data_IF_017812061933
#
_entry.id   IF_017812061933
#
_cell.length_a   1.000
_cell.length_b   1.000
_cell.length_c   1.000
_cell.angle_alpha   90.00
_cell.angle_beta   90.00
_cell.angle_gamma   90.00
#
_symmetry.space_group_name_H-M   'P 1'
#
loop_
_entity.id
_entity.type
_entity.pdbx_description
1 polymer ?
#
# COMPACT_ATOMS: atom_id res chain seq x y z
N UNK A 1 -3.75 38.45 -49.38
CA UNK A 1 -3.60 38.44 -47.94
C UNK A 1 -4.37 37.63 -46.57
N UNK A 2 -4.51 36.64 -46.16
CA UNK A 2 -5.27 36.07 -45.09
C UNK A 2 -5.35 36.80 -44.01
N UNK A 3 -6.27 37.57 -43.52
CA UNK A 3 -6.12 38.01 -42.23
C UNK A 3 -6.58 36.92 -40.84
N UNK A 4 -5.36 36.61 -39.99
CA UNK A 4 -5.61 35.25 -39.50
C UNK A 4 -6.95 36.14 -38.16
N UNK A 5 -7.87 35.45 -37.60
CA UNK A 5 -8.71 36.11 -37.05
C UNK A 5 -8.17 35.28 -35.69
N UNK A 6 -7.51 36.21 -34.97
CA UNK A 6 -6.82 36.07 -33.48
C UNK A 6 -7.94 36.24 -32.91
N UNK A 7 -8.43 35.05 -32.28
CA UNK A 7 -9.60 34.94 -31.34
C UNK A 7 -8.74 34.94 -29.64
N UNK A 8 -8.77 35.69 -28.85
CA UNK A 8 -8.13 35.65 -27.74
C UNK A 8 -9.11 34.80 -26.55
N UNK A 9 -8.52 34.19 -26.07
CA UNK A 9 -8.97 33.58 -24.64
C UNK A 9 -9.42 34.47 -23.88
N UNK A 10 -11.11 34.87 -23.55
CA UNK A 10 -11.35 36.01 -22.68
C UNK A 10 -11.36 35.55 -20.72
N UNK A 11 -10.87 36.40 -20.17
CA UNK A 11 -10.46 36.52 -18.51
C UNK A 11 -12.41 35.85 -17.48
N UNK A 12 -12.97 35.71 -18.76
CA UNK A 12 -14.26 35.29 -17.75
C UNK A 12 -14.15 33.31 -18.68
N UNK A 13 -13.89 32.79 -19.59
CA UNK A 13 -13.90 31.36 -20.17
C UNK A 13 -12.74 31.57 -18.91
N UNK A 14 -11.27 31.85 -18.63
CA UNK A 14 -10.43 31.40 -17.82
C UNK A 14 -10.86 31.12 -16.50
N UNK A 15 -11.85 32.28 -16.09
CA UNK A 15 -12.01 32.19 -14.44
C UNK A 15 -13.41 30.75 -14.43
N UNK A 16 -14.21 30.68 -15.30
CA UNK A 16 -14.73 29.37 -15.26
C UNK A 16 -14.50 28.30 -15.21
N UNK A 17 -13.25 28.01 -15.89
CA UNK A 17 -12.27 26.73 -16.14
C UNK A 17 -12.12 26.60 -14.65
N UNK A 18 -11.35 27.90 -14.07
CA UNK A 18 -10.25 27.26 -13.10
C UNK A 18 -11.80 26.97 -11.84
N UNK A 19 -12.81 27.98 -11.64
CA UNK A 19 -13.78 28.02 -10.65
C UNK A 19 -14.49 25.96 -10.71
N UNK A 20 -14.38 25.34 -12.55
CA UNK A 20 -14.70 24.22 -12.57
C UNK A 20 -13.61 22.89 -12.00
N UNK A 21 -12.45 23.24 -12.11
CA UNK A 21 -11.40 22.76 -12.00
C UNK A 21 -11.45 22.69 -9.99
N UNK A 22 -11.47 23.60 -9.69
CA UNK A 22 -11.36 23.98 -8.30
C UNK A 22 -12.54 22.74 -7.35
N UNK A 23 -13.66 22.77 -8.19
CA UNK A 23 -14.94 21.81 -7.41
C UNK A 23 -14.34 20.57 -7.71
N UNK A 24 -13.91 20.22 -8.63
CA UNK A 24 -13.27 18.67 -9.28
C UNK A 24 -12.29 18.16 -8.31
N UNK A 25 -11.46 19.44 -8.03
CA UNK A 25 -10.02 19.10 -7.31
C UNK A 25 -10.52 19.14 -5.76
N UNK A 26 -11.40 19.54 -5.36
CA UNK A 26 -11.93 19.27 -3.50
C UNK A 26 -12.78 17.86 -3.48
N UNK A 27 -13.22 17.16 -4.03
CA UNK A 27 -13.63 15.88 -4.09
C UNK A 27 -12.57 15.10 -4.72
N UNK A 28 -11.56 15.25 -5.38
CA UNK A 28 -10.80 14.02 -5.93
C UNK A 28 -9.63 13.78 -5.02
N UNK A 29 -8.75 15.17 -4.32
CA UNK A 29 -7.86 14.91 -3.74
C UNK A 29 -8.56 14.10 -2.13
N UNK A 30 -9.34 14.18 -1.39
CA UNK A 30 -9.50 13.54 0.11
C UNK A 30 -9.50 11.67 -1.15
N UNK A 31 -10.34 10.95 -1.75
CA UNK A 31 -10.56 10.59 -2.36
C UNK A 31 -10.08 9.33 -3.03
N UNK A 32 -8.81 10.31 -4.05
CA UNK A 32 -7.34 9.80 -4.08
C UNK A 32 -6.70 9.42 -3.09
N UNK A 33 -6.03 10.07 -2.22
CA UNK A 33 -5.75 10.11 -0.67
C UNK A 33 -5.87 8.73 -0.20
N UNK A 34 -7.42 8.94 0.03
CA UNK A 34 -7.43 7.70 0.88
C UNK A 34 -7.26 6.04 0.08
N UNK A 35 -6.99 6.19 -1.70
CA UNK A 35 -7.23 5.45 -2.20
C UNK A 35 -5.32 4.66 -2.40
N UNK A 36 -4.83 5.96 -2.15
CA UNK A 36 -3.07 5.76 -2.42
C UNK A 36 -3.07 4.99 -0.87
N UNK A 37 -3.85 5.05 -0.04
CA UNK A 37 -3.68 4.65 1.60
C UNK A 37 -3.75 3.23 1.69
N UNK A 38 -5.08 2.58 0.98
CA UNK A 38 -5.09 1.82 0.55
C UNK A 38 -4.43 0.28 -0.11
N UNK A 39 -3.53 1.48 -1.16
CA UNK A 39 -3.38 0.96 -2.12
C UNK A 39 -1.27 -0.22 -1.59
N UNK A 40 -1.06 1.01 -0.63
CA UNK A 40 0.24 0.68 0.39
C UNK A 40 -0.89 0.08 1.52
N UNK A 41 -1.13 -0.65 2.04
CA UNK A 41 -2.25 -1.89 2.83
C UNK A 41 -1.97 -3.04 1.56
N UNK A 42 -2.60 -2.93 0.34
CA UNK A 42 -2.75 -4.03 0.07
C UNK A 42 -0.59 -4.74 -0.47
N UNK A 43 0.04 -3.96 -0.64
CA UNK A 43 1.41 -4.12 -0.92
C UNK A 43 2.17 -5.01 0.47
N UNK A 44 1.45 -4.00 1.66
CA UNK A 44 2.16 -4.35 2.83
C UNK A 44 1.72 -6.18 3.02
N UNK A 45 0.73 -6.75 2.62
CA UNK A 45 -0.26 -7.79 2.84
C UNK A 45 0.25 -8.59 2.05
N UNK A 46 0.37 -8.28 0.69
CA UNK A 46 0.99 -9.08 -0.53
C UNK A 46 2.67 -9.68 0.04
N UNK A 47 3.51 -8.27 0.58
CA UNK A 47 4.73 -8.89 1.31
C UNK A 47 4.89 -10.02 2.15
N UNK A 48 3.92 -9.85 3.24
CA UNK A 48 3.48 -10.53 4.11
C UNK A 48 3.38 -12.36 4.01
N UNK A 49 2.86 -12.13 2.76
CA UNK A 49 1.94 -13.41 2.06
C UNK A 49 2.86 -14.00 1.46
N UNK A 50 4.30 -12.79 0.74
CA UNK A 50 5.60 -13.80 -0.26
C UNK A 50 6.31 -14.16 0.96
N UNK A 51 6.31 -13.27 1.99
CA UNK A 51 7.27 -13.98 2.76
C UNK A 51 7.18 -15.08 3.38
N UNK A 52 5.91 -15.52 3.81
CA UNK A 52 5.43 -16.59 4.49
C UNK A 52 5.56 -17.66 3.18
N UNK A 53 5.42 -17.97 2.21
CA UNK A 53 5.67 -18.74 0.91
C UNK A 53 7.21 -18.30 0.69
N UNK A 54 7.67 -17.54 0.76
CA UNK A 54 9.43 -18.05 1.09
C UNK A 54 10.18 -18.88 2.30
N UNK A 55 9.34 -18.07 3.55
CA UNK A 55 9.44 -19.31 4.62
C UNK A 55 9.38 -20.92 4.32
N UNK A 56 8.27 -20.92 3.99
CA UNK A 56 7.76 -22.59 3.60
C UNK A 56 8.54 -23.13 2.63
N UNK A 57 9.20 -22.32 1.45
CA UNK A 57 9.89 -22.70 0.58
C UNK A 57 11.35 -23.11 0.89
N UNK A 58 12.12 -22.01 1.75
CA UNK A 58 13.21 -22.31 2.61
C UNK A 58 12.91 -23.72 3.19
N UNK A 59 12.44 -24.20 4.05
CA UNK A 59 11.96 -24.99 5.10
C UNK A 59 12.35 -25.83 4.60
N UNK A 60 11.14 -26.30 3.21
CA UNK A 60 11.69 -27.59 2.14
C UNK A 60 12.67 -28.00 2.06
N UNK A 61 13.57 -26.65 1.66
CA UNK A 61 14.92 -27.37 1.51
C UNK A 61 15.90 -27.31 2.64
N UNK A 62 16.18 -26.63 3.48
CA UNK A 62 16.90 -26.47 4.71
C UNK A 62 16.49 -27.18 5.68
N UNK A 63 15.11 -27.79 6.03
CA UNK A 63 14.81 -28.44 7.11
C UNK A 63 14.68 -27.23 8.12
N UNK A 64 14.81 -26.13 8.61
CA UNK A 64 14.81 -25.38 9.46
C UNK A 64 14.72 -24.13 8.88
N UNK A 65 14.49 -22.65 9.44
CA UNK A 65 13.93 -21.56 9.71
C UNK A 65 15.38 -20.75 9.69
N UNK A 66 16.32 -21.46 10.48
CA UNK A 66 17.68 -20.94 10.52
C UNK A 66 18.20 -20.56 9.78
N UNK A 67 18.97 -19.20 9.71
CA UNK A 67 19.66 -18.59 8.75
C UNK A 67 18.43 -18.39 7.44
N UNK A 68 17.44 -17.97 7.26
CA UNK A 68 16.43 -17.36 6.11
C UNK A 68 17.11 -16.12 6.01
N UNK A 69 17.67 -16.09 4.54
CA UNK A 69 18.36 -14.36 4.15
C UNK A 69 17.44 -13.54 4.27
N UNK A 70 16.18 -13.75 4.65
CA UNK A 70 15.46 -12.38 5.19
C UNK A 70 14.23 -12.85 3.13
N UNK A 71 13.56 -11.24 2.82
CA UNK A 71 13.14 -11.20 1.57
C UNK A 71 13.58 -9.50 1.46
N UNK A 72 13.31 -9.22 0.45
CA UNK A 72 13.50 -7.58 0.00
C UNK A 72 11.79 -7.22 -0.14
N UNK A 73 11.56 -6.42 1.06
CA UNK A 73 10.16 -6.18 0.95
C UNK A 73 10.16 -4.78 -0.05
N UNK A 74 8.60 -4.89 -0.64
CA UNK A 74 8.37 -3.66 -1.53
C UNK A 74 8.66 -2.32 -1.01
N UNK A 75 8.90 -1.20 -1.79
CA UNK A 75 9.80 0.30 -1.06
C UNK A 75 8.07 0.47 0.25
N UNK A 76 8.92 1.07 1.09
CA UNK A 76 8.07 1.44 2.13
C UNK A 76 7.28 0.33 3.31
N UNK A 77 7.66 -0.64 2.77
CA UNK A 77 7.17 -1.88 3.85
C UNK A 77 8.48 -2.33 4.61
N UNK A 78 7.88 -2.43 5.94
CA UNK A 78 8.85 -3.16 7.03
C UNK A 78 8.13 -4.56 7.04
N UNK A 79 8.54 -5.98 7.00
CA UNK A 79 8.51 -7.17 7.06
C UNK A 79 9.14 -7.89 8.18
N UNK A 80 8.14 -7.99 9.01
CA UNK A 80 9.21 -8.75 10.45
C UNK A 80 8.80 -9.99 10.87
N UNK A 81 9.57 -11.42 10.11
CA UNK A 81 9.18 -12.58 10.48
C UNK A 81 9.41 -13.15 11.83
N UNK A 82 8.95 -13.85 12.76
CA UNK A 82 9.35 -14.06 13.95
C UNK A 82 9.28 -15.32 13.80
N UNK A 83 10.29 -16.73 13.65
CA UNK A 83 10.04 -17.96 13.57
C UNK A 83 11.32 -18.47 14.65
N UNK A 84 10.72 -19.40 15.52
CA UNK A 84 12.32 -20.48 15.69
C UNK A 84 12.47 -21.64 14.93
N UNK A 85 13.49 -22.25 14.83
CA UNK A 85 14.14 -23.12 13.66
C UNK A 85 13.46 -23.94 13.28
N UNK A 86 11.89 -24.61 13.79
CA UNK A 86 11.16 -25.51 12.92
C UNK A 86 9.57 -24.06 12.71
N UNK A 87 9.42 -23.77 13.37
CA UNK A 87 7.80 -23.59 13.54
C UNK A 87 8.07 -21.68 13.49
N UNK A 88 7.21 -21.12 12.54
CA UNK A 88 6.87 -20.04 12.15
C UNK A 88 5.72 -19.38 13.18
N UNK A 89 6.18 -18.38 13.98
CA UNK A 89 5.04 -18.07 15.32
C UNK A 89 4.37 -16.86 14.78
N UNK A 90 4.67 -15.98 13.78
CA UNK A 90 4.11 -14.86 13.10
C UNK A 90 5.18 -14.04 12.09
N UNK A 91 4.25 -13.80 11.11
CA UNK A 91 5.35 -12.85 10.10
C UNK A 91 4.13 -11.14 10.04
N UNK A 92 4.57 -9.90 10.49
CA UNK A 92 4.19 -8.77 10.27
C UNK A 92 4.56 -7.74 9.73
N UNK A 93 3.56 -7.48 8.56
CA UNK A 93 4.07 -6.03 7.73
C UNK A 93 3.66 -5.28 7.82
N UNK A 94 3.95 -3.90 7.53
CA UNK A 94 3.25 -2.69 7.75
C UNK A 94 3.98 -1.76 6.41
N UNK A 95 3.05 -0.80 6.04
CA UNK A 95 3.56 0.40 5.33
C UNK A 95 3.13 1.50 6.37
N UNK A 96 3.63 2.56 6.85
CA UNK A 96 3.33 3.67 7.34
C UNK A 96 2.64 4.58 7.07
N UNK A 97 2.14 4.47 5.50
CA UNK A 97 1.25 5.21 5.40
C UNK A 97 -0.43 3.84 4.76
N UNK A 98 -0.23 3.15 5.21
CA UNK A 98 -1.51 2.40 4.93
C UNK A 98 -2.38 2.56 5.79
N UNK A 99 -3.35 2.82 5.39
CA UNK A 99 -4.84 2.92 6.22
C UNK A 99 -5.98 2.24 5.18
N UNK A 100 -6.26 1.07 6.52
CA UNK A 100 -7.12 0.06 5.54
C UNK A 100 -8.69 0.51 5.78
N UNK A 101 -8.82 1.12 6.89
CA UNK A 101 -9.95 1.21 7.17
C UNK A 101 -11.02 2.71 6.63
N UNK A 102 -9.94 3.56 6.43
CA UNK A 102 -10.21 4.86 6.10
C UNK A 102 -10.43 5.72 7.17
N UNK A 103 -9.89 5.18 8.56
CA UNK A 103 -10.58 6.16 9.60
C UNK A 103 -9.41 7.26 9.63
N UNK A 104 -8.16 7.23 8.85
CA UNK A 104 -7.41 8.33 9.16
C UNK A 104 -5.88 8.00 10.34
N UNK A 105 -6.05 6.49 10.57
CA UNK A 105 -4.96 5.90 11.22
C UNK A 105 -4.23 5.46 9.91
N UNK A 106 -2.82 5.85 10.28
CA UNK A 106 -1.61 5.20 9.25
C UNK A 106 -0.98 4.19 10.05
N UNK A 107 -0.86 3.39 9.17
CA UNK A 107 0.63 2.21 9.61
C UNK A 107 -0.54 1.09 10.17
N UNK A 108 -1.29 1.05 9.48
CA UNK A 108 -1.63 -1.17 9.92
C UNK A 108 -0.80 -2.21 9.86
N UNK A 109 -0.89 -3.03 10.50
CA UNK A 109 -0.41 -4.14 10.50
C UNK A 109 -1.00 -5.32 10.14
N UNK A 110 -0.21 -5.97 9.17
CA UNK A 110 -0.47 -7.35 8.59
C UNK A 110 -0.11 -8.74 9.24
N UNK A 111 -0.60 -9.23 9.91
CA UNK A 111 0.11 -10.63 10.94
C UNK A 111 -0.51 -11.53 10.10
N UNK A 112 0.83 -12.67 9.78
CA UNK A 112 -0.16 -14.01 9.56
C UNK A 112 0.78 -14.49 11.49
N UNK A 113 -0.07 -15.75 11.43
CA UNK A 113 -0.02 -16.61 12.91
C UNK A 113 -0.27 -17.93 12.22
N UNK A 114 0.07 -18.87 12.22
CA UNK A 114 -0.24 -20.68 12.35
C UNK A 114 -0.73 -21.26 13.09
N UNK A 115 -1.24 -20.54 14.35
CA UNK A 115 -1.94 -21.29 15.63
C UNK A 115 -3.47 -20.58 15.51
N UNK A 116 -3.41 -19.21 15.03
CA UNK A 116 -4.67 -18.87 15.17
C UNK A 116 -5.22 -18.54 13.69
N UNK A 117 -6.43 -18.92 13.78
CA UNK A 117 -7.29 -18.87 12.49
C UNK A 117 -6.62 -17.59 11.74
N UNK A 118 -6.53 -17.29 10.54
CA UNK A 118 -5.63 -16.14 10.03
C UNK A 118 -6.60 -14.80 10.37
N UNK A 119 -5.79 -14.43 11.40
CA UNK A 119 -6.05 -13.08 12.46
C UNK A 119 -5.67 -11.64 11.18
N UNK A 120 -6.53 -11.88 10.58
CA UNK A 120 -7.05 -10.46 10.24
C UNK A 120 -7.53 -9.33 11.46
N UNK A 121 -6.29 -8.95 12.11
CA UNK A 121 -6.84 -7.72 12.68
C UNK A 121 -7.54 -7.25 12.35
N UNK A 122 -8.80 -6.77 11.86
CA UNK A 122 -9.81 -5.88 11.29
C UNK A 122 -9.95 -4.34 12.77
#
# INVERSE_FOLDING_TARGET
MVLKNQKGFTLIELLVVVAIIGILAAIAIPQFSAYRAKAFCSRAESDVKNTVTALEAFYVEAQTYSGFPGITPSQGVVVTPTFTATTITSVTGMHPNCDQNGDGGLGDTFTFSPTAAPQYSW
#
